data_IF_327661089129
#
_entry.id   IF_327661089129
#
_cell.length_a   1.000
_cell.length_b   1.000
_cell.length_c   1.000
_cell.angle_alpha   90.00
_cell.angle_beta   90.00
_cell.angle_gamma   90.00
#
_symmetry.space_group_name_H-M   'P 1'
#
loop_
_entity.id
_entity.type
_entity.pdbx_description
1 polymer ?
#
# COMPACT_ATOMS: atom_id res chain seq x y z
N UNK A 1 -8.87 11.00 -13.35
CA UNK A 1 -9.35 10.23 -12.62
C UNK A 1 -7.98 9.86 -12.24
N UNK A 2 -7.61 10.14 -11.02
CA UNK A 2 -6.23 9.26 -10.57
C UNK A 2 -6.53 7.73 -10.39
N UNK A 3 -5.66 6.97 -11.22
CA UNK A 3 -5.44 5.76 -11.01
C UNK A 3 -5.34 4.69 -9.70
N UNK A 4 -6.07 3.93 -9.06
CA UNK A 4 -6.38 3.66 -7.67
C UNK A 4 -5.37 2.85 -7.57
N UNK A 5 -4.55 2.71 -8.53
CA UNK A 5 -3.01 1.93 -7.67
C UNK A 5 -1.96 3.40 -7.64
N UNK A 6 -2.41 3.88 -8.26
CA UNK A 6 -1.56 5.48 -8.23
C UNK A 6 -1.69 6.05 -6.79
N UNK A 7 -3.01 6.08 -6.64
CA UNK A 7 -3.29 6.63 -4.44
C UNK A 7 -2.81 5.92 -4.21
N UNK A 8 -2.64 4.24 -3.97
CA UNK A 8 -1.85 3.39 -3.20
C UNK A 8 -0.37 3.48 -2.85
N UNK A 9 0.06 3.91 -4.05
CA UNK A 9 1.83 4.39 -3.81
C UNK A 9 1.55 5.83 -3.17
N UNK A 10 0.87 6.72 -3.42
CA UNK A 10 0.85 7.91 -3.10
C UNK A 10 0.87 7.56 -1.17
N UNK A 11 -0.58 6.75 -0.94
CA UNK A 11 -0.48 6.66 0.53
C UNK A 11 0.86 6.08 0.92
N UNK A 12 1.13 4.97 0.18
CA UNK A 12 2.32 4.02 0.77
C UNK A 12 3.67 4.84 0.87
N UNK A 13 4.03 5.85 0.27
CA UNK A 13 4.71 6.82 0.42
C UNK A 13 4.58 7.80 1.38
N UNK A 14 3.51 7.96 1.48
CA UNK A 14 3.37 8.98 2.85
C UNK A 14 3.65 8.38 4.16
N UNK A 15 3.09 6.78 4.19
CA UNK A 15 2.91 6.50 5.47
C UNK A 15 4.83 5.94 6.13
N UNK A 16 5.36 5.84 4.91
CA UNK A 16 6.50 5.64 5.15
C UNK A 16 7.81 6.86 5.76
N UNK A 17 6.88 7.58 5.51
CA UNK A 17 7.53 9.33 5.85
C UNK A 17 7.19 9.81 7.12
N UNK A 18 5.92 9.41 7.91
CA UNK A 18 5.55 9.38 8.75
C UNK A 18 5.83 8.14 9.83
N UNK A 19 6.18 7.12 9.29
CA UNK A 19 7.28 5.59 10.36
C UNK A 19 8.69 6.73 10.32
N UNK A 20 9.23 6.80 9.54
CA UNK A 20 10.62 7.58 9.52
C UNK A 20 10.55 9.40 10.37
N UNK A 21 9.77 10.09 10.34
CA UNK A 21 9.59 11.14 11.43
C UNK A 21 9.21 10.48 12.78
N UNK A 22 8.00 9.11 13.11
CA UNK A 22 7.98 8.82 14.03
C UNK A 22 9.55 7.95 14.46
N UNK A 23 10.06 7.25 13.89
CA UNK A 23 11.59 6.57 14.81
C UNK A 23 12.44 7.99 14.95
N UNK A 24 12.65 9.19 14.19
CA UNK A 24 13.68 10.22 14.05
C UNK A 24 13.32 10.71 15.06
N UNK A 25 11.77 10.98 15.71
CA UNK A 25 11.42 12.21 17.15
C UNK A 25 11.45 13.65 16.46
N UNK A 26 10.99 13.64 15.27
CA UNK A 26 10.36 14.69 14.46
C UNK A 26 9.54 14.78 14.88
N UNK A 27 8.81 14.92 15.55
CA UNK A 27 7.09 14.67 15.78
C UNK A 27 6.76 15.19 17.35
N UNK A 28 5.74 16.28 17.45
CA UNK A 28 5.20 16.79 18.33
C UNK A 28 4.53 15.39 19.25
N UNK A 29 5.03 14.85 19.51
CA UNK A 29 3.98 13.60 19.93
C UNK A 29 5.23 13.50 21.50
N UNK A 30 4.44 13.03 22.72
CA UNK A 30 5.47 12.41 23.51
C UNK A 30 5.71 10.51 23.37
N UNK A 31 6.79 10.34 24.07
CA UNK A 31 7.04 8.88 23.63
C UNK A 31 6.35 8.24 23.14
N UNK A 32 5.06 7.77 24.38
CA UNK A 32 3.82 7.01 24.50
C UNK A 32 3.49 7.20 23.26
N UNK A 33 2.57 8.53 22.84
CA UNK A 33 1.66 8.62 21.87
C UNK A 33 2.71 8.23 20.60
N UNK A 34 3.87 8.60 20.75
CA UNK A 34 4.82 8.12 19.29
C UNK A 34 4.93 6.60 18.89
N UNK A 35 4.97 6.09 20.20
CA UNK A 35 5.35 4.35 19.64
C UNK A 35 3.60 3.61 19.63
N UNK A 36 2.54 4.75 19.84
CA UNK A 36 0.93 4.10 19.36
C UNK A 36 1.26 4.29 17.96
N UNK A 37 1.37 5.38 17.74
CA UNK A 37 1.39 6.29 15.65
C UNK A 37 2.40 5.26 15.10
N UNK A 38 3.36 4.81 15.66
CA UNK A 38 4.23 3.88 15.44
C UNK A 38 4.14 2.81 15.07
N UNK A 39 3.34 2.19 15.60
CA UNK A 39 2.52 1.05 15.55
C UNK A 39 1.43 1.25 13.99
N UNK A 40 0.72 1.67 14.60
CA UNK A 40 -0.63 2.06 13.79
C UNK A 40 -0.07 2.39 12.04
N UNK A 41 1.19 3.24 12.20
CA UNK A 41 1.37 3.15 10.71
C UNK A 41 2.04 2.24 9.95
N UNK A 42 2.69 1.14 10.63
CA UNK A 42 3.13 0.48 10.27
C UNK A 42 2.37 -0.85 9.65
N UNK A 43 0.90 -0.92 10.64
CA UNK A 43 -0.25 -1.64 10.36
C UNK A 43 -0.81 -1.07 9.14
N UNK A 44 -1.17 0.14 8.78
CA UNK A 44 -1.64 0.41 7.81
C UNK A 44 -0.47 0.37 6.25
N UNK A 45 0.56 0.60 6.38
CA UNK A 45 1.66 0.36 5.49
C UNK A 45 1.35 -1.36 4.86
N UNK A 46 1.52 -2.26 6.38
CA UNK A 46 1.38 -3.71 5.35
C UNK A 46 -0.15 -3.86 4.92
N UNK A 47 -1.25 -2.79 5.45
CA UNK A 47 -2.48 -3.51 4.56
C UNK A 47 -2.57 -2.31 3.21
N UNK A 48 -1.42 -1.30 3.22
CA UNK A 48 -1.57 -0.98 1.78
C UNK A 48 -0.78 -1.84 1.13
N UNK A 49 0.66 -2.30 1.58
CA UNK A 49 1.73 -3.28 0.47
C UNK A 49 0.80 -4.91 -0.14
N UNK A 50 -0.64 -4.88 0.80
CA UNK A 50 -1.07 -6.12 0.54
C UNK A 50 -2.28 -5.75 -1.03
N UNK A 51 -2.84 -4.71 -0.63
CA UNK A 51 -4.04 -4.02 -1.57
C UNK A 51 -2.88 -4.29 -2.75
N UNK A 52 -1.82 -3.29 -2.99
CA UNK A 52 -1.22 -3.38 -3.96
C UNK A 52 -0.80 -4.59 -4.59
N UNK A 53 -0.53 -5.64 -3.97
CA UNK A 53 0.04 -7.19 -4.01
C UNK A 53 -1.26 -7.44 -4.89
N UNK A 54 -2.56 -7.60 -4.13
CA UNK A 54 -3.68 -8.10 -4.88
C UNK A 54 -4.10 -7.52 -6.09
N UNK A 55 -4.08 -5.90 -6.21
CA UNK A 55 -4.43 -5.91 -7.41
C UNK A 55 -3.44 -6.18 -8.71
N UNK A 56 -2.08 -6.28 -8.12
CA UNK A 56 -1.22 -6.92 -9.22
C UNK A 56 -1.13 -7.97 -9.40
N UNK A 57 -2.20 -8.57 -8.80
CA UNK A 57 -2.35 -10.31 -9.09
C UNK A 57 -3.50 -10.06 -10.53
N UNK A 58 -4.58 -9.66 -9.91
CA UNK A 58 -5.39 -9.59 -10.92
C UNK A 58 -5.36 -9.01 -11.89
N UNK A 59 -4.84 -8.14 -12.28
CA UNK A 59 -3.94 -7.18 -13.39
C UNK A 59 -3.70 -8.81 -14.44
N UNK A 60 -2.58 -9.73 -13.94
CA UNK A 60 -2.14 -10.64 -14.29
C UNK A 60 -3.09 -11.88 -15.15
N UNK A 61 -3.96 -12.41 -13.96
CA UNK A 61 -4.57 -12.90 -14.26
C UNK A 61 -5.84 -12.64 -15.65
N UNK A 62 -6.08 -11.39 -15.38
CA UNK A 62 -7.07 -10.36 -16.79
C UNK A 62 -6.50 -10.79 -17.75
N UNK A 63 -4.66 -10.34 -18.01
CA UNK A 63 -4.02 -10.28 -18.94
C UNK A 63 -3.39 -11.85 -19.61
N UNK A 64 -4.03 -12.77 -18.31
CA UNK A 64 -3.78 -14.06 -19.09
C UNK A 64 -5.02 -14.69 -19.73
N UNK A 65 -6.23 -14.18 -19.04
CA UNK A 65 -7.13 -14.57 -19.64
C UNK A 65 -7.63 -14.21 -21.15
N UNK A 66 -7.43 -13.22 -21.34
CA UNK A 66 -7.05 -12.60 -22.73
C UNK A 66 -6.32 -12.92 -23.57
N UNK A 67 -5.31 -13.85 -23.70
CA UNK A 67 -4.82 -14.44 -24.44
C UNK A 67 -5.30 -15.98 -25.00
N UNK A 68 -6.20 -16.47 -24.24
CA UNK A 68 -6.53 -17.65 -25.02
C UNK A 68 -7.82 -17.42 -25.84
N UNK A 69 -7.39 -18.39 -26.89
CA UNK A 69 -8.07 -17.99 -28.12
C UNK A 69 -9.77 -18.93 -27.95
N UNK A 70 -10.57 -18.85 -28.40
CA UNK A 70 -11.73 -19.26 -27.76
C UNK A 70 -11.45 -20.68 -28.04
N UNK A 71 -12.59 -21.50 -27.54
CA UNK A 71 -12.19 -22.55 -27.81
C UNK A 71 -13.30 -22.91 -29.25
N UNK A 72 -12.44 -23.81 -30.04
CA UNK A 72 -13.06 -24.02 -31.36
C UNK A 72 -14.63 -25.17 -30.99
N UNK A 73 -15.77 -24.48 -31.83
CA UNK A 73 -16.68 -25.00 -31.91
C UNK A 73 -16.84 -26.36 -32.06
#
# INVERSE_FOLDING_TARGET
MADAREVLEIMKKVAKIRIEMLREGITFHNKKKQAFYLKEYEEKLKEIEELIRRMNIRLVYSRDSAKAPPPDP
#
